data_IF_049443962870
#
_entry.id   IF_049443962870
#
_cell.length_a   1.000
_cell.length_b   1.000
_cell.length_c   1.000
_cell.angle_alpha   90.00
_cell.angle_beta   90.00
_cell.angle_gamma   90.00
#
_symmetry.space_group_name_H-M   'P 1'
#
loop_
_entity.id
_entity.type
_entity.pdbx_description
1 polymer ?
#
# COMPACT_ATOMS: atom_id res chain seq x y z
N UNK A 1 34.72 18.85 4.96
CA UNK A 1 34.65 17.19 5.18
C UNK A 1 34.16 16.25 4.42
N UNK A 2 34.36 15.72 3.55
CA UNK A 2 33.56 14.74 2.49
C UNK A 2 33.16 13.39 3.79
N UNK A 3 32.09 12.94 3.83
CA UNK A 3 31.83 11.73 4.53
C UNK A 3 31.69 10.53 3.26
N UNK A 4 32.77 10.07 2.74
CA UNK A 4 32.67 8.99 1.66
C UNK A 4 31.70 7.70 2.52
N UNK A 5 30.72 7.56 2.36
CA UNK A 5 29.93 6.27 2.47
C UNK A 5 30.73 5.12 1.63
N UNK A 6 31.40 4.53 1.98
CA UNK A 6 31.05 3.05 1.29
C UNK A 6 30.53 2.29 1.61
N UNK A 7 29.96 2.05 0.15
CA UNK A 7 29.05 1.00 0.80
C UNK A 7 29.27 -0.31 0.63
N UNK A 8 29.52 -0.68 1.19
CA UNK A 8 29.78 -2.15 1.53
C UNK A 8 28.13 -2.84 1.36
N UNK A 9 28.24 -3.94 0.46
CA UNK A 9 27.03 -4.59 0.25
C UNK A 9 26.77 -5.33 1.82
N UNK A 10 25.28 -4.52 2.23
CA UNK A 10 25.09 -5.45 3.94
C UNK A 10 24.43 -6.83 3.93
N UNK A 11 25.01 -7.71 4.26
CA UNK A 11 24.53 -8.65 4.55
C UNK A 11 24.03 -8.73 5.66
N UNK A 12 22.63 -9.60 6.52
CA UNK A 12 22.12 -9.81 7.43
C UNK A 12 21.50 -11.04 7.68
N UNK A 13 21.58 -10.89 9.00
CA UNK A 13 21.13 -12.74 8.88
C UNK A 13 19.86 -12.60 9.88
N UNK A 14 18.94 -13.07 9.88
CA UNK A 14 17.54 -13.09 11.15
C UNK A 14 17.38 -14.46 10.78
N UNK A 15 17.10 -14.72 12.72
CA UNK A 15 16.99 -16.20 13.18
C UNK A 15 15.54 -16.16 13.54
N UNK A 16 14.52 -16.82 13.48
CA UNK A 16 13.42 -16.97 14.24
C UNK A 16 12.32 -18.43 13.49
N UNK A 17 11.01 -18.41 13.90
CA UNK A 17 10.04 -18.94 14.02
C UNK A 17 9.83 -18.19 11.91
N UNK A 18 9.87 -19.11 11.06
CA UNK A 18 9.12 -18.50 9.45
C UNK A 18 8.22 -18.63 9.84
N UNK A 19 7.19 -17.92 9.53
CA UNK A 19 5.82 -18.01 8.85
C UNK A 19 5.84 -18.21 7.56
N UNK A 20 5.20 -19.40 6.72
CA UNK A 20 5.61 -19.62 5.61
C UNK A 20 3.78 -19.41 5.25
N UNK A 21 3.22 -18.12 4.59
CA UNK A 21 1.83 -18.00 4.60
C UNK A 21 1.65 -19.56 3.33
N UNK A 22 2.65 -19.23 2.09
CA UNK A 22 1.80 -20.01 1.58
C UNK A 22 1.65 -21.70 1.28
N UNK A 23 2.71 -22.40 2.27
CA UNK A 23 3.08 -23.60 2.69
C UNK A 23 1.99 -24.05 3.84
N UNK A 24 1.54 -22.71 4.44
CA UNK A 24 0.80 -22.67 5.80
C UNK A 24 1.79 -23.53 6.59
N UNK A 25 2.56 -23.24 7.08
CA UNK A 25 3.65 -23.87 7.90
C UNK A 25 4.52 -22.79 8.93
N UNK A 26 4.92 -23.34 9.97
CA UNK A 26 5.95 -22.25 11.01
C UNK A 26 6.66 -23.08 11.21
N UNK A 27 7.91 -22.96 10.96
CA UNK A 27 9.42 -24.06 11.20
C UNK A 27 10.34 -22.87 11.80
N UNK A 28 11.78 -22.98 12.48
CA UNK A 28 12.78 -22.48 12.98
C UNK A 28 13.94 -22.40 11.73
N UNK A 29 13.74 -21.20 11.21
CA UNK A 29 14.41 -21.05 9.99
C UNK A 29 15.64 -19.26 10.06
N UNK A 30 16.42 -19.59 8.89
CA UNK A 30 16.85 -18.15 9.01
C UNK A 30 16.59 -17.97 7.95
N UNK A 31 17.01 -16.54 7.49
CA UNK A 31 16.68 -15.79 6.52
C UNK A 31 17.66 -14.74 5.79
N UNK A 32 18.53 -15.12 5.08
CA UNK A 32 19.81 -13.99 5.03
C UNK A 32 19.40 -12.85 3.71
N UNK A 33 19.34 -12.03 3.83
CA UNK A 33 18.97 -10.87 3.54
C UNK A 33 20.15 -9.92 3.04
N UNK A 34 20.75 -9.74 1.35
CA UNK A 34 21.77 -8.61 0.69
C UNK A 34 20.43 -8.03 -0.16
N UNK A 35 21.69 -6.48 0.34
CA UNK A 35 21.34 -5.26 -0.38
C UNK A 35 19.48 -4.97 -0.43
N UNK A 36 19.24 -5.15 0.58
CA UNK A 36 17.43 -5.11 0.70
C UNK A 36 17.15 -6.20 0.04
N UNK A 37 17.39 -7.67 -0.30
CA UNK A 37 17.15 -8.40 -1.09
C UNK A 37 16.99 -9.83 -0.24
N UNK A 38 15.88 -10.45 0.03
CA UNK A 38 15.66 -11.90 0.19
C UNK A 38 16.56 -13.17 -0.95
N UNK A 39 17.83 -13.40 -0.15
CA UNK A 39 18.32 -14.25 -0.84
C UNK A 39 18.37 -15.77 -0.80
N UNK A 40 18.44 -16.04 0.52
CA UNK A 40 18.01 -17.46 1.26
C UNK A 40 16.62 -17.54 1.86
N UNK A 41 16.06 -18.60 2.10
CA UNK A 41 15.57 -18.85 3.78
C UNK A 41 15.93 -20.29 3.93
N UNK A 42 16.12 -20.65 4.86
CA UNK A 42 16.65 -22.07 5.51
C UNK A 42 15.80 -22.32 6.31
N UNK A 43 15.53 -23.80 6.91
CA UNK A 43 15.67 -24.75 7.99
C UNK A 43 16.34 -24.74 8.48
N UNK A 44 16.43 -24.72 10.00
CA UNK A 44 17.29 -24.86 11.20
C UNK A 44 16.71 -25.26 12.35
N UNK A 45 17.74 -26.23 13.03
CA UNK A 45 17.39 -26.52 14.18
C UNK A 45 17.43 -25.42 15.01
N UNK A 46 16.99 -25.51 16.29
CA UNK A 46 16.48 -24.12 17.21
C UNK A 46 15.07 -24.27 17.71
N UNK A 47 14.97 -23.33 19.02
CA UNK A 47 14.08 -22.64 19.90
C UNK A 47 13.39 -21.74 19.61
N UNK A 48 12.81 -20.39 18.91
CA UNK A 48 12.86 -19.17 19.17
C UNK A 48 11.77 -18.47 19.60
N UNK A 49 11.61 -17.36 20.25
CA UNK A 49 10.74 -16.66 20.77
C UNK A 49 10.08 -15.79 19.41
N UNK A 50 10.89 -15.64 18.70
CA UNK A 50 10.47 -14.68 17.48
C UNK A 50 9.58 -15.14 16.25
N UNK A 51 8.83 -14.12 15.63
CA UNK A 51 8.49 -14.50 14.50
C UNK A 51 9.18 -14.01 13.16
N UNK A 52 9.27 -14.49 11.95
CA UNK A 52 9.81 -13.99 10.77
C UNK A 52 8.36 -14.63 9.74
N UNK A 53 7.46 -13.12 9.41
CA UNK A 53 6.60 -13.49 8.51
C UNK A 53 6.56 -11.89 7.63
N UNK A 54 5.76 -11.98 6.39
CA UNK A 54 5.40 -10.97 5.61
C UNK A 54 5.10 -9.69 6.29
N UNK A 55 4.82 -8.73 5.83
CA UNK A 55 4.58 -7.63 6.47
C UNK A 55 3.19 -7.65 5.81
N UNK A 56 2.34 -7.00 6.94
CA UNK A 56 0.62 -6.72 6.50
C UNK A 56 0.75 -5.94 5.46
N UNK A 57 -0.44 -6.11 4.72
CA UNK A 57 -0.94 -4.95 3.62
C UNK A 57 -2.76 -4.70 4.27
N UNK A 58 -2.71 -3.62 4.10
CA UNK A 58 -4.11 -2.88 4.43
C UNK A 58 -4.91 -2.76 3.26
N UNK A 59 -5.75 -3.65 2.68
CA UNK A 59 -6.10 -3.36 0.98
C UNK A 59 -7.15 -2.62 0.95
N UNK A 60 -7.77 -2.05 2.11
CA UNK A 60 -8.40 -0.93 1.32
C UNK A 60 -8.89 0.14 2.56
N UNK A 61 -7.82 1.58 2.44
CA UNK A 61 -7.99 2.74 3.44
C UNK A 61 -8.04 3.89 2.75
N UNK A 62 -9.00 4.84 3.54
CA UNK A 62 -9.16 6.17 3.45
C UNK A 62 -8.21 6.67 4.14
N UNK A 63 -7.01 7.33 3.44
CA UNK A 63 -5.97 8.17 5.28
C UNK A 63 -6.47 8.90 5.23
N UNK A 64 -7.14 9.83 4.90
CA UNK A 64 -7.77 11.17 5.50
C UNK A 64 -9.10 10.50 6.88
N UNK A 65 -9.65 9.77 6.86
CA UNK A 65 -10.55 9.27 7.99
C UNK A 65 -9.48 8.69 8.85
N UNK A 66 -8.24 8.56 8.77
CA UNK A 66 -7.05 8.98 10.42
C UNK A 66 -6.85 10.19 10.77
N UNK A 67 -6.98 11.53 10.42
CA UNK A 67 -6.72 12.57 10.39
C UNK A 67 -5.57 12.49 10.21
N UNK A 68 -4.62 12.00 9.31
CA UNK A 68 -3.22 12.09 9.34
C UNK A 68 -3.19 11.99 7.31
N UNK A 69 -1.97 12.86 7.16
CA UNK A 69 -1.37 12.89 5.83
C UNK A 69 -0.60 11.27 5.68
N UNK A 70 -0.50 10.77 4.66
CA UNK A 70 0.51 9.67 4.28
C UNK A 70 1.68 9.36 4.97
N UNK A 71 2.47 10.48 5.16
CA UNK A 71 3.66 10.52 5.33
C UNK A 71 3.66 10.35 6.82
N UNK A 72 2.54 10.58 7.34
CA UNK A 72 2.07 10.65 9.41
C UNK A 72 1.62 9.02 9.36
N UNK A 73 1.00 8.41 8.57
CA UNK A 73 -0.15 7.39 8.30
C UNK A 73 1.09 6.43 8.43
N UNK A 74 2.05 6.39 7.34
CA UNK A 74 3.45 5.40 7.37
C UNK A 74 3.85 5.11 8.70
N UNK A 75 4.09 6.29 9.47
CA UNK A 75 5.06 5.83 10.36
C UNK A 75 4.02 5.37 11.65
N UNK A 76 2.96 5.42 11.70
CA UNK A 76 1.78 4.58 13.05
C UNK A 76 1.64 3.17 12.48
N UNK A 77 1.96 3.07 11.13
CA UNK A 77 1.70 1.62 10.37
C UNK A 77 2.38 0.64 10.20
N UNK A 78 3.54 1.51 10.20
CA UNK A 78 5.03 0.56 10.15
C UNK A 78 5.05 -0.23 12.11
N UNK A 79 4.55 0.70 12.84
CA UNK A 79 4.61 0.24 13.91
C UNK A 79 3.83 -0.76 14.49
N UNK A 80 2.69 -1.02 13.69
CA UNK A 80 1.57 -2.42 14.28
C UNK A 80 1.76 -3.23 12.73
N UNK A 81 3.39 -3.37 12.06
CA UNK A 81 3.31 -4.36 11.28
C UNK A 81 3.12 -3.94 9.58
N UNK A 82 1.75 -2.98 9.62
CA UNK A 82 1.67 -2.45 7.75
C UNK A 82 3.00 -1.85 7.27
N UNK A 83 3.35 -2.41 6.25
CA UNK A 83 3.94 -1.79 5.19
C UNK A 83 3.45 -1.87 4.16
N UNK A 84 2.70 -1.64 4.00
CA UNK A 84 1.88 -0.97 2.30
C UNK A 84 0.19 -1.01 2.82
N UNK A 85 -0.22 -0.29 1.62
CA UNK A 85 -2.00 0.51 1.54
C UNK A 85 -2.38 0.15 0.52
N UNK A 86 -3.38 0.13 -0.03
CA UNK A 86 -4.33 0.47 -0.89
C UNK A 86 -5.14 1.54 -0.81
N UNK A 87 -4.52 2.56 -1.21
CA UNK A 87 -5.06 3.65 -0.35
C UNK A 87 -6.20 4.76 -1.43
N UNK A 88 -7.17 4.56 -1.21
CA UNK A 88 -8.66 5.59 -1.91
C UNK A 88 -8.75 6.68 -1.45
N UNK A 89 -8.35 7.88 -2.02
CA UNK A 89 -8.47 9.15 -1.55
C UNK A 89 -9.71 10.00 -1.74
N UNK A 90 -10.89 9.37 -1.42
CA UNK A 90 -12.29 10.08 -1.28
C UNK A 90 -12.50 10.82 -1.10
N UNK A 91 -12.24 11.46 0.47
CA UNK A 91 -12.34 12.51 0.76
C UNK A 91 -12.11 13.83 0.75
N UNK A 92 -10.60 13.77 0.65
CA UNK A 92 -9.87 14.84 -0.11
C UNK A 92 -10.34 15.27 -1.53
N UNK A 93 -9.76 13.93 -2.05
CA UNK A 93 -10.91 14.15 -3.34
C UNK A 93 -12.40 15.38 -3.48
N UNK A 94 -13.33 14.68 -3.05
CA UNK A 94 -14.66 15.61 -2.56
C UNK A 94 -14.27 17.02 -2.55
N UNK A 95 -13.28 17.18 -2.02
CA UNK A 95 -12.91 18.83 -1.61
C UNK A 95 -12.47 19.32 -2.09
N UNK A 96 -10.71 18.69 -2.69
CA UNK A 96 -10.08 19.54 -3.91
C UNK A 96 -10.00 19.05 -5.35
N UNK A 97 -10.92 17.91 -5.40
CA UNK A 97 -10.61 16.99 -6.73
C UNK A 97 -9.32 16.86 -7.07
N UNK A 98 -8.78 16.84 -8.24
CA UNK A 98 -7.49 16.17 -8.82
C UNK A 98 -6.53 16.60 -8.18
N UNK A 99 -6.00 18.07 -7.32
CA UNK A 99 -5.30 18.33 -6.23
C UNK A 99 -5.41 17.79 -5.30
N UNK A 100 -6.10 17.32 -4.82
CA UNK A 100 -6.13 16.33 -3.36
C UNK A 100 -5.39 15.15 -3.70
N UNK A 101 -6.05 14.21 -4.57
CA UNK A 101 -5.19 13.19 -5.39
C UNK A 101 -3.93 13.40 -5.19
N UNK A 102 -3.24 14.48 -5.74
CA UNK A 102 -1.79 14.73 -5.88
C UNK A 102 -1.23 15.06 -4.57
N UNK A 103 -1.87 15.93 -4.29
CA UNK A 103 -1.44 16.20 -2.87
C UNK A 103 -1.36 14.80 -1.99
N UNK A 104 -2.13 13.77 -1.88
CA UNK A 104 -1.71 12.64 -1.12
C UNK A 104 -0.42 11.45 -2.00
N UNK A 105 -0.39 11.88 -3.16
CA UNK A 105 0.55 10.57 -3.96
C UNK A 105 1.93 11.53 -3.29
N UNK A 106 2.02 12.88 -3.67
CA UNK A 106 3.25 14.09 -3.39
C UNK A 106 3.65 13.41 -1.90
N UNK A 107 2.92 13.88 -0.97
CA UNK A 107 3.13 13.88 0.32
C UNK A 107 3.50 12.32 0.73
N UNK A 108 2.80 11.61 -0.09
CA UNK A 108 3.27 9.66 0.13
C UNK A 108 5.00 9.20 -0.26
N UNK A 109 5.08 10.43 -1.62
CA UNK A 109 6.94 10.40 -1.65
C UNK A 109 8.00 10.34 -0.10
N UNK A 110 7.43 11.25 0.85
CA UNK A 110 7.79 11.50 1.62
C UNK A 110 8.25 10.60 2.72
N UNK A 111 7.33 9.32 2.75
CA UNK A 111 7.98 8.15 3.52
C UNK A 111 8.14 6.57 3.03
N UNK A 112 9.10 5.92 3.68
CA UNK A 112 9.55 4.57 3.48
C UNK A 112 8.61 3.55 3.31
N UNK A 113 7.43 3.52 2.71
CA UNK A 113 6.31 2.64 3.04
C UNK A 113 5.35 2.52 1.59
N UNK A 114 4.83 1.54 1.29
CA UNK A 114 4.62 1.53 0.05
C UNK A 114 2.95 1.82 -0.16
N UNK A 115 2.67 2.69 -0.85
CA UNK A 115 1.31 3.20 -1.27
C UNK A 115 0.86 2.80 -3.18
N UNK A 116 -0.36 2.58 -2.53
CA UNK A 116 -0.81 2.14 -3.86
C UNK A 116 -2.20 2.66 -4.04
N UNK A 117 -1.97 4.12 -4.88
CA UNK A 117 -3.61 4.80 -4.97
C UNK A 117 -4.25 4.54 -5.66
N UNK A 118 -5.56 4.09 -5.69
CA UNK A 118 -6.58 4.20 -6.29
C UNK A 118 -7.10 5.38 -7.16
N UNK A 119 -7.79 5.34 -8.11
CA UNK A 119 -8.83 6.71 -8.46
C UNK A 119 -10.00 6.53 -7.95
N UNK A 120 -10.72 7.51 -7.08
CA UNK A 120 -12.00 7.89 -7.06
C UNK A 120 -12.90 7.17 -8.39
N UNK A 121 -13.99 6.64 -7.90
CA UNK A 121 -14.64 6.38 -8.91
C UNK A 121 -15.97 7.19 -9.03
N UNK A 122 -16.55 7.86 -7.65
CA UNK A 122 -17.40 8.70 -7.20
C UNK A 122 -17.30 9.86 -7.00
N UNK A 123 -17.26 10.68 -7.26
CA UNK A 123 -16.86 12.11 -6.43
C UNK A 123 -17.67 13.27 -7.59
N UNK A 124 -18.58 13.82 -6.35
CA UNK A 124 -19.23 13.23 -5.41
C UNK A 124 -19.81 11.71 -5.56
N UNK A 125 -20.10 11.20 -4.11
CA UNK A 125 -20.25 9.66 -4.05
C UNK A 125 -21.64 9.68 -4.82
N UNK A 126 -22.63 10.66 -4.87
CA UNK A 126 -24.32 11.10 -5.44
C UNK A 126 -24.36 11.80 -6.03
N UNK A 127 -25.30 12.06 -7.15
CA UNK A 127 -25.60 13.40 -7.60
C UNK A 127 -26.51 14.46 -6.76
N UNK A 128 -26.85 14.07 -5.48
CA UNK A 128 -27.22 14.50 -4.51
C UNK A 128 -26.70 15.32 -3.63
N UNK A 129 -25.39 14.73 -3.53
CA UNK A 129 -24.29 15.83 -2.61
C UNK A 129 -23.61 16.79 -2.95
N UNK A 130 -23.48 17.77 -2.05
CA UNK A 130 -22.70 18.94 -2.13
C UNK A 130 -21.06 18.61 -1.76
N UNK A 131 -20.72 18.82 -3.15
CA UNK A 131 -18.75 18.48 -3.18
C UNK A 131 -18.42 19.74 -3.73
N UNK A 132 -16.86 19.64 -2.96
CA UNK A 132 -16.23 20.64 -3.53
C UNK A 132 -15.42 20.63 -4.81
N UNK A 133 -15.56 19.47 -5.53
CA UNK A 133 -15.41 19.14 -6.87
C UNK A 133 -16.15 18.27 -7.56
N UNK A 134 -15.80 17.82 -8.81
CA UNK A 134 -16.89 16.50 -9.48
C UNK A 134 -15.51 16.04 -10.60
N UNK A 135 -15.72 14.67 -10.72
CA UNK A 135 -14.76 14.18 -11.57
C UNK A 135 -15.74 13.08 -12.60
N UNK A 136 -15.71 13.50 -13.87
CA UNK A 136 -16.70 12.70 -14.59
C UNK A 136 -15.99 11.67 -15.20
N UNK A 137 -16.97 11.11 -16.07
CA UNK A 137 -16.55 9.92 -16.35
C UNK A 137 -14.88 10.04 -17.48
N UNK A 138 -15.06 11.02 -18.37
CA UNK A 138 -13.96 11.18 -19.15
C UNK A 138 -12.50 11.74 -18.75
N UNK A 139 -12.40 12.82 -17.39
CA UNK A 139 -11.44 12.95 -16.52
C UNK A 139 -11.14 11.55 -15.72
N UNK A 140 -12.07 11.32 -15.43
CA UNK A 140 -11.72 9.64 -15.09
C UNK A 140 -10.93 8.79 -16.25
N UNK A 141 -11.39 8.68 -17.41
CA UNK A 141 -10.55 7.75 -18.33
C UNK A 141 -9.24 8.29 -18.81
N UNK A 142 -8.85 9.71 -18.39
CA UNK A 142 -8.00 10.45 -18.24
C UNK A 142 -6.55 9.75 -17.37
N UNK A 143 -7.52 9.98 -16.00
CA UNK A 143 -6.62 9.98 -14.31
C UNK A 143 -6.46 8.06 -14.38
N UNK A 144 -6.97 7.55 -14.63
CA UNK A 144 -6.57 6.16 -14.74
C UNK A 144 -5.47 5.63 -15.20
N UNK A 145 -4.62 6.03 -16.31
CA UNK A 145 -4.19 6.02 -17.32
C UNK A 145 -2.60 6.34 -16.33
N UNK A 146 -2.64 6.94 -15.34
CA UNK A 146 -1.60 7.78 -14.58
C UNK A 146 -0.87 6.34 -13.93
N UNK A 147 0.71 6.30 -14.38
CA UNK A 147 1.46 4.97 -14.02
C UNK A 147 1.77 5.04 -11.90
N UNK A 148 1.09 6.22 -11.33
CA UNK A 148 0.89 6.05 -9.90
C UNK A 148 -0.76 6.18 -9.58
N UNK A 149 -1.45 5.27 -9.92
CA UNK A 149 -2.82 5.42 -10.17
C UNK A 149 -3.04 3.67 -10.26
N UNK A 150 -3.39 2.54 -9.72
CA UNK A 150 -3.15 1.11 -9.95
C UNK A 150 -4.23 0.88 -10.10
N UNK A 151 -5.87 1.31 -9.88
CA UNK A 151 -6.97 1.06 -10.71
C UNK A 151 -8.01 1.98 -10.18
N UNK A 152 -9.38 1.64 -10.33
CA UNK A 152 -10.47 2.48 -10.28
C UNK A 152 -10.99 2.29 -8.68
N UNK A 153 -11.09 2.28 -7.75
CA UNK A 153 -11.53 2.29 -6.22
C UNK A 153 -13.46 1.74 -6.07
N UNK A 154 -13.90 1.97 -4.81
CA UNK A 154 -15.02 1.17 -4.84
C UNK A 154 -16.62 1.89 -5.63
N UNK A 155 -17.10 1.94 -6.08
CA UNK A 155 -17.93 2.88 -6.61
C UNK A 155 -19.39 2.57 -5.60
N UNK A 156 -19.48 3.81 -4.64
CA UNK A 156 -20.43 4.18 -4.03
C UNK A 156 -21.75 4.53 -4.51
N UNK A 157 -21.77 4.75 -5.41
CA UNK A 157 -22.86 5.36 -6.12
C UNK A 157 -24.31 4.18 -6.56
N UNK A 158 -24.43 3.49 -5.52
CA UNK A 158 -25.37 2.12 -5.95
C UNK A 158 -26.61 2.64 -6.45
N UNK A 159 -27.46 3.85 -6.33
CA UNK A 159 -28.43 4.00 -7.29
C UNK A 159 -27.96 4.60 -8.71
N UNK A 160 -27.24 4.87 -9.26
CA UNK A 160 -26.11 5.34 -10.17
C UNK A 160 -25.65 3.97 -11.15
N UNK A 161 -25.12 2.69 -10.50
CA UNK A 161 -25.15 1.30 -11.08
C UNK A 161 -26.72 0.78 -11.16
N UNK A 162 -27.59 0.51 -10.03
CA UNK A 162 -28.80 0.56 -9.99
C UNK A 162 -29.73 0.54 -11.56
N UNK A 163 -29.69 2.20 -11.59
CA UNK A 163 -30.40 2.84 -12.38
C UNK A 163 -29.69 2.97 -13.91
N UNK A 164 -28.72 2.28 -13.71
CA UNK A 164 -27.64 2.78 -14.85
C UNK A 164 -27.42 4.29 -15.91
N UNK A 165 -27.03 4.95 -14.81
CA UNK A 165 -26.52 6.30 -14.88
C UNK A 165 -25.48 6.61 -16.09
N UNK A 166 -25.54 7.05 -17.16
CA UNK A 166 -24.54 7.33 -18.11
C UNK A 166 -23.05 7.25 -17.39
N UNK A 167 -22.77 8.34 -16.93
CA UNK A 167 -21.65 8.32 -16.38
C UNK A 167 -21.10 7.55 -15.47
N UNK A 168 -22.06 6.60 -14.38
CA UNK A 168 -21.19 5.98 -13.36
C UNK A 168 -21.26 4.28 -14.42
N UNK A 169 -21.69 4.26 -15.09
CA UNK A 169 -21.69 2.58 -16.11
C UNK A 169 -20.09 3.17 -17.25
N UNK A 170 -20.00 4.09 -17.37
CA UNK A 170 -18.97 4.50 -18.67
C UNK A 170 -17.49 4.49 -17.54
N UNK A 171 -17.59 4.99 -16.51
CA UNK A 171 -16.76 5.10 -14.88
C UNK A 171 -15.99 3.51 -15.27
N UNK A 172 -17.39 2.36 -14.89
CA UNK A 172 -16.90 1.64 -14.58
C UNK A 172 -16.04 0.34 -16.06
N UNK A 173 -16.47 1.10 -17.05
CA UNK A 173 -15.70 0.16 -18.34
C UNK A 173 -14.73 1.01 -18.37
N UNK A 174 -14.08 2.20 -17.74
CA UNK A 174 -12.52 2.49 -17.84
C UNK A 174 -11.81 1.78 -17.17
N UNK A 175 -12.54 1.08 -16.13
CA UNK A 175 -11.04 -0.09 -15.03
C UNK A 175 -10.91 -1.24 -16.13
N UNK A 176 -11.58 -1.57 -17.06
CA UNK A 176 -11.64 -2.62 -17.49
C UNK A 176 -10.51 -2.80 -18.87
N UNK A 177 -9.94 -1.01 -18.77
CA UNK A 177 -9.19 -1.05 -19.97
C UNK A 177 -7.59 -1.11 -19.35
N UNK A 178 -7.29 -0.98 -17.77
CA UNK A 178 -6.20 -0.71 -16.86
C UNK A 178 -5.88 -2.18 -17.07
N UNK A 179 -5.25 -2.66 -18.12
CA UNK A 179 -4.20 -4.15 -17.75
C UNK A 179 -3.14 -3.56 -16.50
N UNK A 180 -3.38 -4.63 -15.07
CA UNK A 180 -2.41 -5.03 -14.72
C UNK A 180 -1.35 -4.86 -15.49
N UNK A 181 0.06 -4.00 -15.46
CA UNK A 181 1.10 -4.09 -15.82
C UNK A 181 1.79 -4.79 -14.14
N UNK A 182 1.91 -6.22 -14.58
CA UNK A 182 2.49 -6.85 -13.48
C UNK A 182 3.79 -6.34 -13.88
N UNK A 183 4.58 -4.94 -13.56
CA UNK A 183 5.35 -4.55 -13.77
C UNK A 183 6.20 -5.36 -12.82
N UNK A 184 7.33 -6.54 -13.19
CA UNK A 184 8.21 -7.68 -11.93
C UNK A 184 8.69 -6.91 -11.05
N UNK A 185 8.45 -5.63 -10.72
CA UNK A 185 8.84 -4.98 -9.44
C UNK A 185 7.68 -4.93 -8.30
N UNK A 186 7.22 -6.13 -8.07
CA UNK A 186 6.29 -6.05 -6.91
C UNK A 186 7.58 -6.24 -5.99
N UNK A 187 7.85 -4.96 -4.77
CA UNK A 187 8.66 -5.38 -3.81
C UNK A 187 8.67 -6.37 -3.03
N UNK A 188 9.53 -7.14 -2.93
CA UNK A 188 8.87 -8.25 -1.51
C UNK A 188 9.42 -7.95 -0.67
N UNK A 189 8.69 -7.39 -0.18
CA UNK A 189 8.94 -6.62 1.50
C UNK A 189 9.04 -7.54 2.57
N UNK A 190 9.83 -7.59 3.36
CA UNK A 190 9.73 -8.70 4.60
C UNK A 190 9.47 -7.81 6.10
N UNK A 191 8.87 -7.60 6.63
CA UNK A 191 8.72 -7.32 7.89
C UNK A 191 9.10 -8.59 8.82
N UNK A 192 10.01 -7.88 9.70
CA UNK A 192 10.24 -9.43 11.21
C UNK A 192 9.87 -8.35 12.04
N UNK A 193 9.02 -9.37 12.42
CA UNK A 193 8.39 -9.05 14.19
C UNK A 193 9.00 -9.66 15.43
N UNK A 194 9.48 -9.21 15.79
CA UNK A 194 10.32 -9.54 17.32
C UNK A 194 9.24 -9.06 18.00
N UNK A 195 9.02 -10.81 18.76
CA UNK A 195 7.46 -10.92 19.76
C UNK A 195 8.60 -11.01 20.99
N UNK A 196 9.18 -9.74 21.86
CA UNK A 196 8.98 -10.01 23.00
C UNK A 196 8.07 -9.74 24.26
N UNK A 197 7.35 -10.40 24.79
CA UNK A 197 6.47 -9.94 25.65
C UNK A 197 4.85 -9.65 25.11
N UNK A 198 4.20 -8.96 25.97
CA UNK A 198 2.86 -8.68 24.97
C UNK A 198 2.83 -7.79 23.73
N UNK A 199 4.15 -7.38 23.86
CA UNK A 199 4.13 -6.17 22.34
C UNK A 199 4.43 -7.00 21.29
N UNK A 200 4.26 -6.66 20.16
CA UNK A 200 5.07 -6.72 18.79
C UNK A 200 5.47 -5.69 18.22
N UNK A 201 7.07 -5.88 18.16
CA UNK A 201 8.13 -5.06 17.69
C UNK A 201 8.30 -5.10 16.52
N UNK A 202 8.33 -4.04 15.77
CA UNK A 202 8.45 -4.65 14.17
C UNK A 202 9.66 -4.26 13.66
N UNK A 203 10.73 -4.84 13.09
CA UNK A 203 11.85 -4.33 12.41
C UNK A 203 11.62 -4.05 10.75
N UNK A 204 11.67 -2.58 10.30
CA UNK A 204 11.55 -1.67 8.93
C UNK A 204 12.82 -2.33 8.50
N UNK A 205 12.72 -2.51 7.49
CA UNK A 205 14.33 -2.46 6.85
C UNK A 205 14.04 -1.36 5.70
N UNK A 206 15.05 -0.73 5.24
CA UNK A 206 14.93 0.09 4.03
C UNK A 206 15.44 -0.45 2.78
N UNK A 207 14.62 -0.28 2.04
CA UNK A 207 15.06 -1.21 0.77
C UNK A 207 16.05 -0.40 -0.06
#
# INVERSE_FOLDING_TARGET
MSCNHKNGASEKVLTGNIVDVLAKDIYPGEVTIKDGKITSIKRIDGEFDTYIMPGFVDAHIHIESTLMPPENYARMAVENGVVAAICDPHEITNVLGIEGIDYMIDNSKKARFHFNFMLPSCVPSTNHETAGATIDAQQTAQLITRDDIIGLAEMMNAPGVIYEDADVMAKRFTQASKRFSTSSQSPKLILTAEVKGPRLSFLSFPM
#
